data_IF_811962202288
#
_entry.id   IF_811962202288
#
_cell.length_a   1.000
_cell.length_b   1.000
_cell.length_c   1.000
_cell.angle_alpha   90.00
_cell.angle_beta   90.00
_cell.angle_gamma   90.00
#
_symmetry.space_group_name_H-M   'P 1'
#
loop_
_entity.id
_entity.type
_entity.pdbx_description
1 polymer ?
#
# COMPACT_ATOMS: atom_id res chain seq x y z
N UNK A 1 -13.14 -12.24 2.28
CA UNK A 1 -12.91 -10.27 2.15
C UNK A 1 -11.95 -10.46 0.36
N UNK A 2 -12.02 -11.03 -0.45
CA UNK A 2 -11.13 -10.95 -1.69
C UNK A 2 -11.98 -11.63 -2.87
N UNK A 3 -13.01 -11.01 -3.47
CA UNK A 3 -13.37 -11.16 -4.32
C UNK A 3 -13.08 -10.42 -5.69
N UNK A 4 -12.27 -9.08 -5.85
CA UNK A 4 -11.29 -8.55 -6.27
C UNK A 4 -10.72 -7.86 -5.70
N UNK A 5 -9.47 -7.94 -5.73
CA UNK A 5 -8.36 -6.84 -5.10
C UNK A 5 -7.80 -5.98 -6.78
N UNK A 6 -7.78 -5.16 -7.23
CA UNK A 6 -7.37 -4.55 -7.92
C UNK A 6 -5.46 -4.03 -7.54
N UNK A 7 -4.65 -4.18 -8.44
CA UNK A 7 -3.44 -3.53 -7.95
C UNK A 7 -2.91 -2.53 -9.26
N UNK A 8 -2.73 -1.24 -9.00
CA UNK A 8 -2.62 -0.59 -10.24
C UNK A 8 -0.68 0.35 -10.12
N UNK A 9 -0.30 0.00 -10.64
CA UNK A 9 0.97 0.41 -10.37
C UNK A 9 1.38 1.77 -11.44
N UNK A 10 2.12 2.33 -11.05
CA UNK A 10 2.57 4.05 -12.09
C UNK A 10 1.88 4.89 -12.20
N UNK A 11 1.97 5.90 -13.05
CA UNK A 11 1.09 6.71 -13.12
C UNK A 11 1.71 8.27 -12.11
N UNK A 12 0.63 9.08 -11.81
CA UNK A 12 1.07 10.04 -11.36
C UNK A 12 0.18 10.36 -9.87
N UNK A 13 0.44 10.35 -8.66
CA UNK A 13 -0.30 10.64 -7.35
C UNK A 13 -0.35 12.09 -7.15
N UNK A 14 -1.57 12.64 -6.84
CA UNK A 14 -1.80 13.69 -6.24
C UNK A 14 -2.80 13.94 -5.13
N UNK A 15 -2.66 14.66 -4.15
CA UNK A 15 -3.47 14.65 -2.93
C UNK A 15 -4.37 15.89 -3.26
N UNK A 16 -5.27 16.40 -2.70
CA UNK A 16 -6.35 17.48 -2.71
C UNK A 16 -7.07 16.74 -1.94
N UNK A 17 -7.60 18.55 -1.14
CA UNK A 17 -8.85 18.38 -0.15
C UNK A 17 -8.43 16.85 0.98
N UNK A 18 -7.18 16.51 0.96
CA UNK A 18 -6.86 15.10 1.87
C UNK A 18 -6.91 13.85 1.41
N UNK A 19 -7.34 13.72 0.55
CA UNK A 19 -7.75 12.63 -0.70
C UNK A 19 -6.70 12.74 -1.66
N UNK A 20 -5.64 11.42 -1.50
CA UNK A 20 -4.97 11.29 -2.61
C UNK A 20 -5.26 10.25 -3.42
N UNK A 21 -5.21 10.20 -4.72
CA UNK A 21 -5.58 9.95 -6.21
C UNK A 21 -4.23 9.58 -6.99
N UNK A 22 -4.25 8.63 -7.65
CA UNK A 22 -3.07 7.78 -8.58
C UNK A 22 -4.13 7.66 -9.99
N UNK A 23 -3.39 8.86 -11.34
CA UNK A 23 -4.16 8.39 -12.51
C UNK A 23 -2.81 8.10 -13.60
N UNK A 24 -3.69 7.56 -14.58
CA UNK A 24 -2.55 6.97 -15.83
C UNK A 24 -2.03 5.48 -15.05
N UNK A 25 -2.26 5.40 -13.66
CA UNK A 25 -1.38 4.15 -13.61
C UNK A 25 -1.73 2.86 -14.63
N UNK A 26 -1.37 1.57 -14.58
CA UNK A 26 -1.89 0.43 -15.23
C UNK A 26 -2.24 -0.83 -14.36
N UNK A 27 -2.84 -1.23 -14.44
CA UNK A 27 -3.61 -2.28 -13.60
C UNK A 27 -2.34 -3.73 -14.10
N UNK A 28 -2.35 -3.88 -12.86
CA UNK A 28 -1.25 -5.62 -13.44
C UNK A 28 -2.25 -6.65 -13.45
N UNK A 29 -1.67 -6.79 -15.04
CA UNK A 29 -2.27 -8.43 -15.61
C UNK A 29 -1.76 -9.52 -14.76
N UNK A 30 -0.81 -9.33 -14.36
CA UNK A 30 -0.44 -10.87 -12.89
C UNK A 30 -1.05 -10.96 -11.52
N UNK A 31 -1.16 -12.51 -11.58
CA UNK A 31 -2.49 -12.43 -10.37
C UNK A 31 -1.31 -12.39 -9.17
N UNK A 32 -2.08 -10.83 -8.27
CA UNK A 32 -1.33 -11.09 -7.09
C UNK A 32 -2.05 -12.40 -6.32
N UNK A 33 -1.49 -13.14 -5.24
CA UNK A 33 -2.57 -13.92 -4.56
C UNK A 33 -1.92 -13.53 -2.89
N UNK A 34 -0.99 -12.83 -2.49
CA UNK A 34 -0.59 -12.23 -1.33
C UNK A 34 -0.30 -10.89 -1.06
N UNK A 35 -0.23 -10.18 -0.07
CA UNK A 35 -0.12 -8.88 -0.05
C UNK A 35 0.42 -8.67 1.65
N UNK A 36 1.74 -8.23 1.98
CA UNK A 36 1.39 -8.38 3.59
C UNK A 36 2.29 -6.96 3.40
N UNK A 37 1.77 -6.05 4.33
CA UNK A 37 1.96 -4.43 4.55
C UNK A 37 2.51 -4.44 6.45
N UNK A 38 3.72 -3.96 6.60
CA UNK A 38 3.59 -3.64 7.87
C UNK A 38 4.86 -2.40 8.56
N UNK A 39 3.79 -1.30 9.00
CA UNK A 39 4.36 -0.37 9.43
C UNK A 39 5.27 -0.56 10.58
N UNK A 40 6.59 0.45 10.65
CA UNK A 40 7.07 0.64 12.20
C UNK A 40 7.35 1.77 11.97
N UNK A 41 7.02 2.49 13.64
CA UNK A 41 7.90 3.62 14.48
C UNK A 41 8.15 3.26 15.41
N UNK A 42 9.84 3.25 14.84
CA UNK A 42 10.67 3.15 15.97
C UNK A 42 10.86 4.32 17.31
N UNK A 43 10.65 3.37 18.69
CA UNK A 43 10.25 4.42 19.72
C UNK A 43 11.46 4.33 20.80
N UNK A 44 12.14 5.01 21.45
CA UNK A 44 13.16 4.72 22.54
C UNK A 44 12.45 5.29 23.67
N UNK A 45 11.82 3.75 24.62
CA UNK A 45 11.22 4.06 25.46
C UNK A 45 11.70 4.59 27.12
N UNK A 46 13.16 3.63 27.12
CA UNK A 46 13.96 3.68 28.05
C UNK A 46 14.98 4.91 28.37
N UNK A 47 14.13 6.08 28.52
CA UNK A 47 14.81 7.12 29.04
C UNK A 47 14.52 7.64 30.21
N UNK A 48 16.02 7.26 31.47
CA UNK A 48 16.06 7.67 32.32
C UNK A 48 17.23 8.72 32.39
N UNK A 49 17.13 9.65 33.10
CA UNK A 49 17.66 10.87 33.37
C UNK A 49 17.92 10.66 34.86
N UNK A 50 19.14 11.63 35.22
CA UNK A 50 19.54 12.07 36.24
C UNK A 50 19.02 13.15 36.71
N UNK A 51 18.48 13.37 38.33
CA UNK A 51 17.36 14.10 38.51
C UNK A 51 16.28 14.29 38.72
N UNK A 52 15.45 13.45 37.38
CA UNK A 52 14.27 12.91 37.16
C UNK A 52 13.26 11.68 38.13
N UNK A 53 14.17 12.16 39.12
CA UNK A 53 13.16 10.73 40.27
C UNK A 53 13.10 9.39 40.31
N UNK A 54 13.80 8.86 39.41
CA UNK A 54 13.63 7.82 38.92
C UNK A 54 12.06 7.21 37.89
N UNK A 55 11.55 8.98 37.13
CA UNK A 55 10.50 8.38 35.95
C UNK A 55 11.49 7.95 35.15
N UNK A 56 10.81 7.30 34.13
CA UNK A 56 11.06 6.99 32.67
C UNK A 56 10.71 8.67 31.81
N UNK A 57 11.39 9.41 31.00
CA UNK A 57 10.72 10.35 30.37
C UNK A 57 9.90 9.99 29.11
N UNK A 58 9.66 10.82 28.67
CA UNK A 58 8.41 10.39 27.37
C UNK A 58 9.39 9.89 26.37
N UNK A 59 8.81 8.85 25.77
CA UNK A 59 9.03 8.53 24.23
C UNK A 59 9.35 9.28 23.04
N UNK A 60 10.80 9.35 22.46
CA UNK A 60 10.87 9.90 21.64
C UNK A 60 11.00 9.28 20.12
N UNK A 61 11.11 9.35 18.97
CA UNK A 61 11.16 8.48 18.09
C UNK A 61 13.05 8.84 17.64
N UNK A 62 13.23 7.39 17.47
CA UNK A 62 14.61 7.12 17.65
C UNK A 62 15.40 6.79 16.06
N UNK A 63 14.36 6.04 15.22
CA UNK A 63 15.03 6.19 14.03
C UNK A 63 13.57 6.64 12.82
N UNK A 64 13.89 6.42 11.98
CA UNK A 64 12.61 7.02 10.84
C UNK A 64 11.48 5.76 10.65
N UNK A 65 10.11 6.46 10.96
CA UNK A 65 9.66 5.49 10.35
C UNK A 65 9.10 4.89 9.14
N UNK A 66 9.33 3.53 8.97
CA UNK A 66 9.52 2.70 7.93
C UNK A 66 8.20 1.91 7.88
N UNK A 67 7.69 2.25 6.52
CA UNK A 67 6.43 1.33 5.89
C UNK A 67 6.86 -0.01 4.39
N UNK A 68 6.71 -0.76 4.76
CA UNK A 68 7.27 -1.66 4.07
C UNK A 68 6.39 -3.22 3.65
N UNK A 69 7.05 -3.92 2.98
CA UNK A 69 5.63 -4.83 2.46
C UNK A 69 6.27 -5.96 1.54
N UNK A 70 5.36 -7.13 1.48
CA UNK A 70 6.12 -8.08 0.09
C UNK A 70 4.04 -8.33 -0.70
N UNK A 71 4.98 -8.19 -2.06
CA UNK A 71 3.65 -8.97 -2.86
C UNK A 71 4.35 -9.95 -3.42
N UNK A 72 3.44 -11.33 -2.99
CA UNK A 72 2.85 -12.44 -3.47
C UNK A 72 2.14 -12.48 -5.09
N UNK A 73 2.88 -12.62 -6.05
CA UNK A 73 2.07 -12.86 -7.40
C UNK A 73 2.74 -13.98 -7.96
N UNK A 74 2.15 -14.27 -9.57
CA UNK A 74 2.43 -14.99 -10.49
C UNK A 74 3.76 -14.07 -11.91
N UNK A 75 4.39 -14.72 -11.97
CA UNK A 75 5.12 -14.39 -13.16
C UNK A 75 4.45 -14.21 -14.29
N UNK A 76 3.66 -12.92 -14.90
CA UNK A 76 3.80 -12.62 -15.96
C UNK A 76 4.25 -12.40 -17.27
N UNK A 77 5.27 -11.32 -16.98
CA UNK A 77 5.99 -10.48 -17.92
C UNK A 77 7.26 -10.47 -17.18
N UNK A 78 8.42 -9.87 -17.90
CA UNK A 78 9.38 -9.03 -17.17
C UNK A 78 9.03 -8.07 -16.71
N UNK A 79 8.45 -7.68 -18.19
CA UNK A 79 7.94 -5.37 -17.99
C UNK A 79 7.44 -5.15 -17.46
N UNK A 80 6.37 -5.86 -16.41
CA UNK A 80 5.41 -5.30 -15.46
C UNK A 80 6.00 -4.90 -14.13
N UNK A 81 6.54 -5.93 -13.60
CA UNK A 81 7.13 -5.24 -12.75
C UNK A 81 8.80 -5.52 -11.86
N UNK A 82 9.41 -6.60 -13.11
CA UNK A 82 10.77 -6.87 -12.71
C UNK A 82 11.80 -5.84 -13.39
N UNK A 83 10.92 -4.83 -14.27
CA UNK A 83 12.04 -3.77 -15.33
C UNK A 83 11.64 -2.74 -14.19
N UNK A 84 10.54 -2.43 -13.69
CA UNK A 84 10.53 -1.82 -12.80
C UNK A 84 11.18 -1.62 -11.51
N UNK A 85 11.44 -2.94 -10.59
CA UNK A 85 12.08 -3.13 -10.07
C UNK A 85 13.90 -2.69 -10.57
N UNK A 86 14.00 -3.30 -11.51
CA UNK A 86 15.47 -3.01 -12.46
C UNK A 86 15.84 -1.37 -12.50
N UNK A 87 14.83 -0.59 -12.82
CA UNK A 87 14.99 0.88 -12.90
C UNK A 87 15.26 1.64 -11.89
N UNK A 88 14.93 1.03 -10.37
CA UNK A 88 15.45 1.65 -9.20
C UNK A 88 14.85 2.84 -9.17
N UNK A 89 13.58 3.57 -9.75
CA UNK A 89 12.79 4.45 -9.20
C UNK A 89 11.97 4.42 -8.48
N UNK A 90 11.29 5.62 -7.96
CA UNK A 90 10.30 5.25 -6.97
C UNK A 90 8.93 5.30 -8.33
N UNK A 91 8.10 4.73 -7.87
CA UNK A 91 6.39 4.44 -8.33
C UNK A 91 5.74 4.75 -7.36
N UNK A 92 3.99 5.18 -8.05
CA UNK A 92 3.37 5.08 -7.30
C UNK A 92 2.55 3.26 -7.31
N UNK A 93 1.65 3.32 -6.24
CA UNK A 93 1.22 1.71 -6.58
C UNK A 93 -0.15 2.12 -5.58
N UNK A 94 -1.25 1.76 -5.82
CA UNK A 94 -2.37 1.58 -5.28
C UNK A 94 -2.71 -0.03 -5.22
N UNK A 95 -3.68 -0.55 -3.92
CA UNK A 95 -4.25 -2.17 -4.05
C UNK A 95 -5.76 -1.82 -3.50
N UNK A 96 -6.11 -1.83 -4.24
CA UNK A 96 -7.67 -2.27 -3.61
C UNK A 96 -8.35 -3.28 -3.41
N UNK A 97 -9.10 -3.90 -2.07
CA UNK A 97 -9.75 -4.92 -2.02
C UNK A 97 -11.45 -4.50 -1.78
N UNK A 98 -12.23 -4.77 -2.84
CA UNK A 98 -13.21 -4.51 -3.11
C UNK A 98 -14.29 -5.68 -2.72
N UNK A 99 -15.76 -5.47 -2.08
CA UNK A 99 -16.75 -6.48 -2.08
C UNK A 99 -17.35 -5.82 -2.85
N UNK A 100 -18.67 -7.01 -3.93
CA UNK A 100 -19.46 -6.48 -4.69
C UNK A 100 -20.48 -6.95 -3.83
N UNK A 101 -21.65 -5.77 -3.60
CA UNK A 101 -23.01 -6.05 -2.57
C UNK A 101 -23.68 -5.86 -3.93
N UNK A 102 -24.20 -7.30 -4.61
CA UNK A 102 -25.08 -7.50 -5.56
C UNK A 102 -26.74 -6.92 -5.31
N UNK A 103 -26.88 -5.91 -4.22
CA UNK A 103 -28.45 -5.70 -4.07
C UNK A 103 -28.13 -3.96 -4.23
N UNK A 104 -26.57 -3.62 -3.94
CA UNK A 104 -26.82 -2.35 -2.94
C UNK A 104 -26.58 -1.25 -4.35
N UNK A 105 -26.68 0.14 -3.67
CA UNK A 105 -26.13 1.24 -4.21
C UNK A 105 -24.79 1.55 -3.48
N UNK A 106 -24.55 2.30 -3.78
CA UNK A 106 -22.61 3.04 -3.20
C UNK A 106 -23.29 2.88 -1.73
N UNK A 107 -21.83 3.81 -1.52
CA UNK A 107 -22.18 4.66 0.08
C UNK A 107 -23.03 5.83 0.20
N UNK A 108 -22.88 6.90 -1.63
CA UNK A 108 -23.62 7.55 -1.55
C UNK A 108 -25.56 7.48 -2.00
N UNK A 109 -25.75 6.64 -1.91
CA UNK A 109 -27.37 6.04 -2.15
C UNK A 109 -27.36 5.91 -4.19
N UNK A 110 -26.08 6.46 -4.34
CA UNK A 110 -26.11 6.48 -6.12
C UNK A 110 -26.27 4.76 -6.50
N UNK A 111 -27.34 4.54 -7.34
CA UNK A 111 -27.60 3.21 -8.33
C UNK A 111 -25.94 2.75 -8.48
N UNK A 112 -25.96 1.22 -7.82
CA UNK A 112 -25.01 0.47 -8.23
C UNK A 112 -23.91 0.81 -9.45
N UNK A 113 -22.71 1.45 -9.03
CA UNK A 113 -21.26 1.14 -9.51
C UNK A 113 -21.17 0.02 -8.17
N UNK A 114 -20.28 -0.86 -8.94
CA UNK A 114 -20.00 -2.34 -8.50
C UNK A 114 -19.06 -2.46 -6.76
N UNK A 115 -19.43 -1.51 -6.38
CA UNK A 115 -18.20 -1.21 -5.46
C UNK A 115 -19.02 -0.68 -3.79
N UNK A 116 -19.95 -1.00 -2.93
CA UNK A 116 -20.51 0.16 -1.85
C UNK A 116 -19.63 -0.26 -1.03
N UNK A 117 -18.31 -1.30 -1.01
CA UNK A 117 -17.19 -1.71 0.09
C UNK A 117 -15.98 -1.74 -0.20
N UNK A 118 -14.69 -0.93 -0.22
CA UNK A 118 -13.90 -1.05 -0.47
C UNK A 118 -12.80 -0.66 0.63
N UNK A 119 -11.47 -1.18 0.72
CA UNK A 119 -10.49 -0.99 1.44
C UNK A 119 -9.69 -0.56 0.52
N UNK A 120 -8.66 1.25 -0.14
CA UNK A 120 -7.46 1.16 -0.45
C UNK A 120 -6.57 1.40 0.11
N UNK A 121 -5.28 1.26 -0.16
CA UNK A 121 -4.06 1.76 0.30
C UNK A 121 -3.38 2.28 -0.79
N UNK A 122 -3.00 3.67 -0.64
CA UNK A 122 -2.74 4.20 -1.67
C UNK A 122 -0.91 4.72 -1.29
N UNK A 123 0.01 4.42 -1.80
CA UNK A 123 1.68 4.68 -1.62
C UNK A 123 1.72 5.94 -2.73
N UNK A 124 1.96 6.89 -2.82
CA UNK A 124 2.40 7.54 -3.52
C UNK A 124 3.76 7.65 -4.44
N UNK A 125 4.59 6.96 -3.50
CA UNK A 125 6.00 6.51 -3.92
C UNK A 125 6.55 5.09 -3.78
N UNK A 126 6.85 3.72 -4.07
CA UNK A 126 7.25 2.88 -3.73
C UNK A 126 8.42 2.53 -4.42
N UNK A 127 9.30 2.00 -3.79
CA UNK A 127 10.35 1.59 -4.44
C UNK A 127 10.44 -0.14 -4.40
N UNK A 128 10.94 -0.86 -5.34
CA UNK A 128 11.02 -2.41 -5.36
C UNK A 128 12.23 -2.96 -4.46
N UNK A 129 12.36 -3.52 -3.38
CA UNK A 129 13.79 -4.05 -3.17
C UNK A 129 14.15 -5.16 -3.29
N UNK A 130 13.26 -6.00 -4.10
CA UNK A 130 13.42 -7.69 -4.55
C UNK A 130 12.44 -7.73 -5.73
N UNK A 131 13.19 -8.68 -6.25
CA UNK A 131 12.22 -9.69 -7.37
C UNK A 131 12.75 -10.70 -7.47
N UNK A 132 12.35 -11.68 -6.63
CA UNK A 132 13.10 -12.69 -7.18
C UNK A 132 11.92 -13.51 -7.40
N UNK A 133 12.46 -13.89 -8.63
CA UNK A 133 11.87 -15.43 -9.12
C UNK A 133 12.14 -17.14 -9.35
N UNK A 134 11.65 -17.63 -9.14
CA UNK A 134 11.90 -18.92 -8.28
C UNK A 134 11.63 -20.13 -9.55
N UNK A 135 12.48 -20.50 -10.62
CA UNK A 135 11.63 -21.60 -11.37
C UNK A 135 12.40 -23.20 -10.76
N UNK A 136 11.07 -23.63 -10.01
CA UNK A 136 11.34 -24.64 -9.56
C UNK A 136 11.15 -25.73 -10.16
N UNK A 137 9.81 -25.95 -11.28
CA UNK A 137 9.39 -27.06 -11.75
C UNK A 137 8.33 -26.40 -13.01
N UNK A 138 7.68 -26.91 -14.07
CA UNK A 138 6.96 -26.73 -14.97
C UNK A 138 5.98 -26.63 -14.96
N UNK A 139 5.76 -25.18 -13.30
CA UNK A 139 4.45 -25.41 -13.25
C UNK A 139 4.05 -23.57 -13.26
N UNK A 140 3.18 -22.85 -12.57
CA UNK A 140 3.40 -21.51 -12.16
C UNK A 140 4.32 -20.95 -11.60
N UNK A 141 5.20 -20.14 -12.19
CA UNK A 141 6.34 -19.15 -11.93
C UNK A 141 5.72 -18.05 -10.24
N UNK A 142 6.17 -18.36 -9.16
CA UNK A 142 6.00 -17.61 -8.03
C UNK A 142 6.79 -16.97 -8.03
N UNK A 143 6.43 -15.59 -7.60
CA UNK A 143 7.36 -14.48 -7.65
C UNK A 143 7.07 -13.69 -6.75
N UNK A 144 7.88 -13.53 -5.32
CA UNK A 144 8.26 -12.31 -4.35
C UNK A 144 8.80 -11.12 -4.68
N UNK A 145 7.90 -10.19 -4.59
CA UNK A 145 8.33 -8.90 -4.44
C UNK A 145 8.41 -8.21 -3.12
N UNK A 146 9.21 -8.04 -2.53
CA UNK A 146 9.53 -6.74 -1.49
C UNK A 146 9.80 -5.23 -1.96
N UNK A 147 8.73 -4.38 -1.15
CA UNK A 147 8.79 -2.89 -1.70
C UNK A 147 8.73 -2.22 -0.08
N UNK A 148 9.84 -1.26 -0.05
CA UNK A 148 9.05 0.06 0.74
C UNK A 148 8.68 1.47 -0.03
N UNK A 149 7.64 1.80 1.37
CA UNK A 149 7.25 3.48 1.00
C UNK A 149 8.11 4.05 1.21
N UNK A 150 8.01 5.33 0.61
CA UNK A 150 9.00 6.66 0.94
C UNK A 150 8.41 8.13 0.74
N UNK A 151 8.66 9.03 0.99
CA UNK A 151 8.14 10.37 1.33
C UNK A 151 8.31 10.70 -0.49
N UNK A 152 7.54 11.23 -1.39
CA UNK A 152 7.75 11.57 -2.90
C UNK A 152 8.58 13.33 -2.85
N UNK A 153 8.48 13.46 -1.69
CA UNK A 153 9.21 14.79 -1.62
C UNK A 153 8.01 15.84 -2.27
N UNK A 154 7.33 15.95 -2.44
CA UNK A 154 6.16 16.32 -3.03
C UNK A 154 5.82 17.81 -1.67
N UNK A 155 5.85 17.26 -0.21
CA UNK A 155 5.39 18.33 0.43
C UNK A 155 3.59 17.96 0.68
N UNK A 156 3.24 17.62 0.24
CA UNK A 156 1.54 17.38 -0.14
C UNK A 156 0.81 15.71 -0.14
N UNK A 157 1.59 14.89 -0.53
CA UNK A 157 1.34 13.85 -0.79
C UNK A 157 1.50 12.84 0.59
N UNK A 158 0.89 12.37 1.67
CA UNK A 158 1.54 11.14 2.17
C UNK A 158 1.77 9.97 2.39
N UNK A 159 2.83 9.61 2.87
CA UNK A 159 3.31 8.26 2.27
C UNK A 159 2.78 7.46 2.27
N UNK A 160 1.85 6.94 3.08
CA UNK A 160 0.99 5.73 2.95
C UNK A 160 -0.50 6.31 2.84
N UNK A 161 -1.50 6.78 2.14
CA UNK A 161 -3.27 7.04 2.30
C UNK A 161 -3.42 5.48 2.18
N UNK A 162 -4.58 5.08 3.57
CA UNK A 162 -5.62 4.52 3.82
C UNK A 162 -7.06 4.70 3.73
N UNK A 163 -7.82 4.16 2.49
CA UNK A 163 -8.77 5.01 2.36
C UNK A 163 -9.67 3.67 2.59
N UNK A 164 -11.13 3.74 3.55
CA UNK A 164 -12.20 2.89 3.55
C UNK A 164 -13.42 3.50 2.78
N UNK A 165 -14.33 2.91 2.47
CA UNK A 165 -15.65 3.12 1.92
C UNK A 165 -16.35 2.05 2.22
N UNK A 166 -17.58 2.49 3.20
CA UNK A 166 -18.62 1.42 3.64
C UNK A 166 -20.30 2.15 3.65
N UNK A 167 -21.04 1.48 4.13
CA UNK A 167 -22.41 1.94 4.09
C UNK A 167 -22.67 2.71 5.29
N UNK A 168 -21.63 2.68 6.25
CA UNK A 168 -21.93 3.20 7.56
C UNK A 168 -21.80 4.51 7.19
N UNK A 169 -23.00 5.87 7.95
CA UNK A 169 -23.01 6.70 7.88
C UNK A 169 -22.53 7.75 9.20
N UNK A 170 -22.13 6.45 10.11
CA UNK A 170 -21.51 7.20 11.16
C UNK A 170 -20.50 6.51 11.55
N UNK A 171 -19.73 7.58 11.64
CA UNK A 171 -18.29 7.27 12.83
C UNK A 171 -18.52 6.20 14.24
N UNK A 172 -18.54 5.13 14.41
CA UNK A 172 -18.37 4.14 15.52
C UNK A 172 -17.47 5.00 16.78
#
# INVERSE_FOLDING_TARGET
>A
FANASVMTIGGTASTSGGETTISGGASLASLVSGVDITGSTPMKVDRYGLGNQGLKGEPIENAIPTITGTLTTEFYSRTELYDVFKGFGTTPMQIDFTKFDPAGNDANGVAAGPNPYRLSFIFPAVRFKSAAVNVNSPDVIPQSIGFQAYDDGSGTNPVVQVKLVSKESSAI
#
